data_IF_451245634317
#
_entry.id   IF_451245634317
#
_cell.length_a   1.000
_cell.length_b   1.000
_cell.length_c   1.000
_cell.angle_alpha   90.00
_cell.angle_beta   90.00
_cell.angle_gamma   90.00
#
_symmetry.space_group_name_H-M   'P 1'
#
loop_
_entity.id
_entity.type
_entity.pdbx_description
1 polymer ?
#
# COMPACT_ATOMS: atom_id res chain seq x y z
N UNK A 1 14.02 1.01 8.25
CA UNK A 1 12.82 0.52 7.82
C UNK A 1 12.40 -0.85 8.46
N UNK A 2 11.69 -1.08 8.94
CA UNK A 2 10.78 -2.45 9.42
C UNK A 2 11.38 -3.61 8.60
N UNK A 3 12.23 -4.45 8.99
CA UNK A 3 12.94 -5.63 8.03
C UNK A 3 11.45 -6.39 7.74
N UNK A 4 11.80 -6.77 6.69
CA UNK A 4 10.90 -7.64 5.85
C UNK A 4 11.87 -9.74 6.95
N UNK A 5 10.80 -10.39 6.70
CA UNK A 5 11.01 -11.57 7.55
C UNK A 5 10.83 -12.86 6.54
N UNK A 6 11.35 -13.97 6.93
CA UNK A 6 10.79 -15.12 6.32
C UNK A 6 10.92 -14.73 4.75
N UNK A 7 9.91 -15.71 4.34
CA UNK A 7 9.36 -15.45 2.42
C UNK A 7 8.58 -13.72 2.43
N UNK A 8 8.76 -13.38 3.13
CA UNK A 8 7.63 -11.83 3.50
C UNK A 8 8.86 -10.88 2.17
N UNK A 9 7.38 -9.63 2.44
CA UNK A 9 7.52 -8.77 0.70
C UNK A 9 7.70 -7.47 1.57
N UNK A 10 8.07 -6.49 0.49
CA UNK A 10 7.93 -5.10 1.23
C UNK A 10 6.76 -4.55 0.06
N UNK A 11 5.53 -4.05 0.80
CA UNK A 11 4.38 -3.73 -0.08
C UNK A 11 3.97 -2.39 0.44
N UNK A 12 3.66 -1.41 -0.39
CA UNK A 12 3.15 -0.54 -0.55
C UNK A 12 1.64 -0.35 -0.63
N UNK A 13 0.81 0.16 -0.24
CA UNK A 13 -0.61 0.22 -0.24
C UNK A 13 -1.37 1.85 -0.28
N UNK A 14 -1.01 2.81 -1.26
CA UNK A 14 -0.86 4.01 -1.79
C UNK A 14 -2.46 4.43 -2.41
N UNK A 15 -2.82 5.59 -1.77
CA UNK A 15 -4.59 5.96 -2.34
C UNK A 15 -3.98 7.35 -2.23
N UNK A 16 -5.11 8.63 -3.45
CA UNK A 16 -5.03 9.41 -3.97
C UNK A 16 -4.27 10.67 -2.91
N UNK A 17 -3.04 11.44 -3.35
CA UNK A 17 -2.79 12.87 -2.97
C UNK A 17 -3.55 13.85 -3.51
N UNK A 18 -5.25 13.78 -2.78
CA UNK A 18 -5.80 15.33 -2.82
C UNK A 18 -5.39 16.71 -2.60
N UNK A 19 -5.84 18.01 -3.45
CA UNK A 19 -5.41 18.84 -3.14
C UNK A 19 -3.83 19.59 -4.18
N UNK A 20 -3.75 18.91 -5.16
CA UNK A 20 -2.69 18.47 -6.29
C UNK A 20 -3.22 19.60 -7.25
N UNK A 21 -4.56 19.80 -7.55
CA UNK A 21 -4.66 20.28 -8.84
C UNK A 21 -4.20 20.25 -9.78
N UNK A 22 -3.55 21.04 -11.02
CA UNK A 22 -3.43 20.61 -12.61
C UNK A 22 -1.93 19.41 -12.16
N UNK A 23 -1.35 19.48 -10.87
CA UNK A 23 -0.21 18.84 -10.75
C UNK A 23 -0.46 17.56 -10.42
N UNK A 24 -1.74 17.11 -10.21
CA UNK A 24 -2.25 15.88 -9.58
C UNK A 24 -1.64 14.57 -10.51
N UNK A 25 -1.97 14.54 -11.77
CA UNK A 25 -0.91 13.33 -12.85
C UNK A 25 0.29 12.81 -12.84
N UNK A 26 1.11 14.44 -12.65
CA UNK A 26 2.47 14.17 -12.71
C UNK A 26 3.02 14.18 -11.18
N UNK A 27 2.41 14.60 -10.35
CA UNK A 27 2.61 13.97 -8.70
C UNK A 27 2.97 13.07 -8.29
N UNK A 28 1.55 12.26 -8.80
CA UNK A 28 1.60 10.51 -8.91
C UNK A 28 2.29 9.42 -9.10
N UNK A 29 2.38 10.11 -10.64
CA UNK A 29 3.47 9.06 -11.64
C UNK A 29 4.80 9.74 -11.15
N UNK A 30 5.13 10.21 -10.67
CA UNK A 30 6.62 10.66 -9.97
C UNK A 30 7.15 9.88 -8.79
N UNK A 31 5.81 9.46 -8.42
CA UNK A 31 6.06 8.53 -6.81
C UNK A 31 6.72 6.91 -7.71
N UNK A 32 7.02 6.66 -8.54
CA UNK A 32 7.46 5.44 -9.30
C UNK A 32 8.80 5.67 -9.03
N UNK A 33 9.66 6.37 -9.37
CA UNK A 33 10.93 6.70 -9.02
C UNK A 33 11.76 6.08 -7.97
N UNK A 34 10.46 6.81 -7.04
CA UNK A 34 10.81 6.73 -5.13
C UNK A 34 10.49 4.97 -4.78
N UNK A 35 9.22 4.54 -5.38
CA UNK A 35 9.06 3.15 -5.00
C UNK A 35 9.92 1.97 -5.47
N UNK A 36 10.45 2.04 -6.97
CA UNK A 36 11.52 1.66 -7.04
C UNK A 36 13.19 1.40 -6.66
N UNK A 37 13.56 2.86 -5.86
CA UNK A 37 14.14 2.80 -5.49
C UNK A 37 13.79 1.93 -3.80
N UNK A 38 13.08 1.85 -3.21
CA UNK A 38 12.40 0.83 -1.81
C UNK A 38 12.95 -0.38 -1.91
N UNK A 39 12.78 -1.14 -3.11
CA UNK A 39 12.85 -2.39 -3.09
C UNK A 39 11.25 -2.94 -2.73
N UNK A 40 10.37 -1.96 -3.14
CA UNK A 40 8.86 -2.44 -2.92
C UNK A 40 8.70 -3.62 -4.32
N UNK A 41 7.69 -4.51 -4.02
CA UNK A 41 7.60 -5.69 -5.14
C UNK A 41 6.30 -5.85 -5.12
N UNK A 42 5.65 -5.12 -4.58
CA UNK A 42 4.10 -5.12 -5.13
C UNK A 42 3.16 -4.13 -4.41
N UNK A 43 2.87 -3.18 -5.29
CA UNK A 43 1.76 -1.92 -5.09
C UNK A 43 0.90 -2.30 -5.17
N UNK A 44 -0.34 -1.86 -4.09
CA UNK A 44 -1.50 -1.71 -4.37
C UNK A 44 -1.98 -0.15 -4.31
N UNK A 45 -2.82 0.16 -5.17
CA UNK A 45 -3.11 1.32 -5.61
C UNK A 45 -4.77 1.56 -5.83
N UNK A 46 -5.94 2.63 -4.57
CA UNK A 46 -6.25 3.09 -4.57
C UNK A 46 -6.94 5.14 -4.70
N UNK A 47 -7.80 4.86 -5.75
CA UNK A 47 -8.05 5.92 -6.18
C UNK A 47 -8.06 6.48 -7.40
N UNK A 48 -8.92 7.50 -8.19
CA UNK A 48 -8.91 7.61 -9.74
C UNK A 48 -7.79 8.16 -10.36
N UNK A 49 -6.84 9.08 -9.13
CA UNK A 49 -5.90 9.87 -9.55
C UNK A 49 -4.68 9.05 -9.50
N UNK A 50 -4.30 7.57 -8.14
CA UNK A 50 -3.22 6.52 -8.77
C UNK A 50 -3.35 5.70 -9.89
N UNK A 51 -4.01 6.02 -10.91
CA UNK A 51 -3.88 5.10 -12.06
C UNK A 51 -2.58 5.90 -13.00
N UNK A 52 -2.26 6.94 -12.59
CA UNK A 52 -0.66 7.83 -13.12
C UNK A 52 -0.16 7.10 -12.51
N UNK A 53 0.39 6.93 -11.28
CA UNK A 53 1.08 6.01 -10.83
C UNK A 53 1.09 4.46 -11.26
N UNK A 54 -0.09 3.93 -11.60
CA UNK A 54 -0.42 2.65 -12.31
C UNK A 54 0.30 2.17 -13.33
N UNK A 55 0.24 2.88 -14.18
CA UNK A 55 0.75 3.42 -15.72
C UNK A 55 2.10 3.54 -15.68
N UNK A 56 2.67 4.25 -14.27
CA UNK A 56 3.90 4.96 -14.70
C UNK A 56 5.15 4.08 -14.08
N UNK A 57 4.60 2.92 -12.97
CA UNK A 57 5.30 1.67 -12.69
C UNK A 57 5.89 0.92 -13.00
N UNK A 58 6.97 -0.22 -13.36
CA UNK A 58 7.51 -0.65 -14.13
C UNK A 58 7.10 -2.18 -13.95
N UNK A 59 7.16 -3.19 -15.22
CA UNK A 59 6.41 -4.26 -14.96
C UNK A 59 6.77 -5.72 -14.49
N UNK A 60 8.08 -5.35 -13.20
CA UNK A 60 8.26 -5.93 -12.68
C UNK A 60 8.07 -5.73 -10.75
N UNK A 61 7.36 -4.63 -11.01
CA UNK A 61 6.45 -4.85 -9.56
C UNK A 61 5.25 -4.52 -9.88
N UNK A 62 4.74 -5.80 -9.34
CA UNK A 62 3.34 -5.85 -9.40
C UNK A 62 2.54 -4.85 -8.93
N UNK A 63 1.71 -4.51 -9.18
CA UNK A 63 0.71 -3.55 -9.39
C UNK A 63 -0.64 -4.10 -9.66
N UNK A 64 -1.41 -3.74 -8.34
CA UNK A 64 -3.03 -3.62 -8.49
C UNK A 64 -3.63 -2.51 -8.09
N UNK A 65 -4.52 -1.95 -9.24
CA UNK A 65 -5.26 -0.93 -9.04
C UNK A 65 -6.50 -1.14 -8.97
N UNK A 66 -7.24 -0.14 -8.30
CA UNK A 66 -8.86 -0.16 -7.97
C UNK A 66 -9.18 0.85 -8.24
N UNK A 67 -10.55 1.50 -8.48
CA UNK A 67 -10.79 3.33 -7.89
C UNK A 67 -11.14 3.63 -6.75
N UNK A 68 -11.35 2.85 -5.85
CA UNK A 68 -11.23 3.27 -4.68
C UNK A 68 -11.53 2.15 -3.34
N UNK A 69 -11.42 2.43 -1.36
CA UNK A 69 -11.29 1.86 -1.32
C UNK A 69 -12.03 0.56 -1.03
N UNK A 70 -12.71 0.11 -1.56
CA UNK A 70 -14.10 -0.64 -0.79
C UNK A 70 -13.55 -2.32 -1.98
N UNK A 71 -12.99 -1.49 -3.16
CA UNK A 71 -12.59 -2.42 -4.11
C UNK A 71 -10.83 -3.09 -4.23
N UNK A 72 -10.66 -2.07 -3.68
CA UNK A 72 -9.24 -2.48 -2.97
C UNK A 72 -8.81 -3.63 -1.52
N UNK A 73 -9.98 -3.23 -0.43
CA UNK A 73 -9.47 -3.92 0.63
C UNK A 73 -9.86 -5.30 0.03
N UNK A 74 -10.34 -5.90 -0.39
CA UNK A 74 -10.62 -7.70 -0.43
C UNK A 74 -9.37 -8.34 -1.40
N UNK A 75 -9.56 -7.35 -1.96
CA UNK A 75 -7.70 -7.82 -2.95
C UNK A 75 -6.80 -7.71 -2.03
N UNK A 76 -6.40 -6.61 -1.29
CA UNK A 76 -5.36 -6.48 -0.42
C UNK A 76 -5.65 -7.81 0.85
N UNK A 77 -6.81 -7.88 1.71
CA UNK A 77 -6.80 -8.69 2.68
C UNK A 77 -6.69 -10.27 1.76
N UNK A 78 -6.63 -10.33 0.52
CA UNK A 78 -6.70 -12.10 0.26
C UNK A 78 -5.13 -11.89 -0.61
N UNK A 79 -4.09 -10.55 -0.63
CA UNK A 79 -3.20 -11.17 -0.87
C UNK A 79 -1.80 -11.52 0.08
N UNK A 80 -1.98 -10.40 1.26
CA UNK A 80 -1.28 -10.70 2.23
C UNK A 80 -0.69 -11.87 3.05
N UNK A 81 0.62 -12.17 3.56
CA UNK A 81 0.81 -13.63 3.94
C UNK A 81 2.13 -13.32 5.20
N UNK A 82 2.27 -13.80 6.27
CA UNK A 82 3.24 -13.56 7.26
C UNK A 82 4.52 -13.48 6.48
N UNK A 83 5.00 -12.13 7.43
CA UNK A 83 6.12 -11.93 7.36
C UNK A 83 6.20 -10.64 5.93
N UNK A 84 5.34 -10.19 5.61
CA UNK A 84 5.27 -8.86 4.78
C UNK A 84 5.15 -7.85 5.88
N UNK A 85 5.56 -6.40 4.71
CA UNK A 85 5.49 -5.38 5.57
C UNK A 85 5.28 -4.55 4.57
N UNK A 86 4.01 -4.08 5.76
CA UNK A 86 3.07 -3.22 5.03
C UNK A 86 3.27 -1.52 4.93
N UNK A 87 3.32 -0.56 4.29
CA UNK A 87 2.85 1.10 4.08
C UNK A 87 1.96 1.23 3.68
N UNK A 88 0.82 1.74 4.35
CA UNK A 88 -0.55 2.53 4.44
C UNK A 88 -0.77 3.74 4.30
N UNK A 89 -0.56 4.60 2.73
CA UNK A 89 -1.00 6.29 3.09
C UNK A 89 -1.95 6.51 1.90
N UNK A 90 -2.61 7.24 2.61
CA UNK A 90 -3.41 8.23 1.58
C UNK A 90 -3.49 9.18 1.95
N UNK A 91 -4.39 10.57 1.41
CA UNK A 91 -4.66 11.59 2.04
C UNK A 91 -6.27 11.11 2.73
N UNK A 92 -6.96 11.92 4.00
CA UNK A 92 -7.72 11.40 4.52
C UNK A 92 -9.18 11.38 3.88
N UNK A 93 -9.38 12.26 3.00
CA UNK A 93 -11.07 12.08 2.67
C UNK A 93 -10.99 10.75 1.58
N UNK A 94 -9.71 10.14 1.41
CA UNK A 94 -9.60 9.02 0.28
C UNK A 94 -10.33 7.45 1.55
N UNK A 95 -9.89 7.48 3.06
CA UNK A 95 -11.10 6.85 3.62
C UNK A 95 -9.99 5.21 3.92
N UNK A 96 -9.28 5.56 3.81
CA UNK A 96 -7.73 4.24 4.30
C UNK A 96 -7.56 3.84 5.08
N UNK A 97 -8.22 5.16 6.27
CA UNK A 97 -8.55 4.27 8.00
C UNK A 97 -9.17 3.01 7.88
N UNK A 98 -9.79 2.95 6.91
CA UNK A 98 -10.87 1.13 6.57
C UNK A 98 -9.99 0.31 6.42
N UNK A 99 -9.05 0.83 6.04
CA UNK A 99 -8.29 -0.52 5.27
C UNK A 99 -7.62 -0.74 6.83
N UNK A 100 -6.85 -0.49 7.46
CA UNK A 100 -5.82 -0.31 8.61
C UNK A 100 -7.49 -1.25 9.62
N UNK A 101 -8.40 -0.85 9.53
CA UNK A 101 -9.23 -1.47 10.44
C UNK A 101 -9.59 -2.83 10.25
N UNK A 102 -9.70 -3.13 8.89
CA UNK A 102 -10.05 -4.19 8.54
C UNK A 102 -8.88 -5.41 8.57
N UNK A 103 -7.43 -4.74 8.13
CA UNK A 103 -6.43 -5.66 8.62
C UNK A 103 -5.51 -5.84 9.96
N UNK A 104 -6.21 -4.65 11.06
CA UNK A 104 -6.07 -5.23 12.35
C UNK A 104 -7.14 -6.39 13.05
N UNK A 105 -8.40 -5.93 12.28
CA UNK A 105 -9.48 -6.84 12.50
C UNK A 105 -8.93 -8.51 12.00
N UNK A 106 -8.22 -8.58 11.03
CA UNK A 106 -8.27 -9.43 10.36
C UNK A 106 -6.92 -10.25 10.65
N UNK A 107 -5.75 -9.48 10.87
CA UNK A 107 -4.30 -10.02 11.50
C UNK A 107 -4.46 -9.68 12.83
N UNK A 108 -4.57 -9.93 14.17
CA UNK A 108 -4.76 -8.85 15.45
C UNK A 108 -3.24 -8.80 15.91
N UNK A 109 -3.03 -7.79 16.10
CA UNK A 109 -1.21 -7.82 16.92
C UNK A 109 -1.00 -9.29 17.96
N UNK A 110 0.25 -9.60 17.59
CA UNK A 110 0.68 -10.88 18.49
C UNK A 110 0.54 -9.95 20.04
N UNK A 111 -0.04 -10.88 20.89
CA UNK A 111 -0.05 -10.48 22.19
C UNK A 111 1.24 -10.38 23.04
N UNK A 112 2.35 -9.24 22.88
CA UNK A 112 3.41 -9.13 23.32
C UNK A 112 3.38 -9.70 25.01
N UNK A 113 3.72 -10.98 25.14
CA UNK A 113 4.08 -11.70 26.21
C UNK A 113 5.68 -12.17 25.83
N UNK A 114 6.27 -10.89 25.43
CA UNK A 114 7.51 -11.31 25.68
C UNK A 114 7.89 -12.17 26.93
N UNK A 115 8.12 -13.70 27.18
CA UNK A 115 9.10 -14.11 28.51
C UNK A 115 10.24 -13.34 28.11
N UNK A 116 10.80 -12.57 29.41
CA UNK A 116 12.01 -12.51 29.71
C UNK A 116 12.34 -13.54 30.11
N UNK A 117 13.53 -14.64 29.32
CA UNK A 117 14.15 -15.49 29.94
C UNK A 117 15.63 -15.06 29.92
#
# INVERSE_FOLDING_TARGET
ATPVTGEGRRIAVLGDMLELGDHSTKLHAALADLIVGTGTQTVFLGGPEMRALAEALPADIKTEYRAGVEELKPVLLAALKPGDVVMIKSSKGIGFAKLVDALLGKFPAESTTRKQT
#
